data_IF_265397008818
#
_entry.id   IF_265397008818
#
_cell.length_a   1.000
_cell.length_b   1.000
_cell.length_c   1.000
_cell.angle_alpha   90.00
_cell.angle_beta   90.00
_cell.angle_gamma   90.00
#
_symmetry.space_group_name_H-M   'P 1'
#
loop_
_entity.id
_entity.type
_entity.pdbx_description
1 polymer ?
#
# COMPACT_ATOMS: atom_id res chain seq x y z
N UNK A 1 -0.61 -54.29 -52.93
CA UNK A 1 -0.32 -53.71 -51.74
C UNK A 1 -1.19 -52.32 -51.06
N UNK A 2 -2.25 -53.19 -50.74
CA UNK A 2 -2.62 -53.41 -49.63
C UNK A 2 -2.18 -52.00 -48.51
N UNK A 3 -3.76 -51.15 -48.29
CA UNK A 3 -4.30 -51.25 -47.51
C UNK A 3 -3.49 -50.91 -45.87
N UNK A 4 -3.74 -50.11 -45.59
CA UNK A 4 -3.95 -49.81 -44.25
C UNK A 4 -4.54 -48.36 -43.96
N UNK A 5 -5.79 -48.29 -43.93
CA UNK A 5 -6.69 -47.42 -43.41
C UNK A 5 -7.13 -47.88 -41.86
N UNK A 6 -7.21 -46.71 -40.60
CA UNK A 6 -7.63 -47.48 -39.42
C UNK A 6 -7.99 -46.09 -38.76
N UNK A 7 -8.53 -45.90 -37.95
CA UNK A 7 -9.74 -45.27 -37.80
C UNK A 7 -10.21 -43.88 -36.80
N UNK A 8 -11.06 -43.12 -37.42
CA UNK A 8 -11.53 -41.91 -36.40
C UNK A 8 -11.87 -42.81 -35.10
N UNK A 9 -11.16 -42.20 -33.82
CA UNK A 9 -11.57 -41.84 -32.42
C UNK A 9 -12.09 -40.98 -31.53
N UNK A 10 -13.68 -41.18 -31.56
CA UNK A 10 -13.83 -40.62 -30.04
C UNK A 10 -14.02 -39.06 -30.17
N UNK A 11 -14.21 -38.53 -30.75
CA UNK A 11 -15.47 -37.00 -30.28
C UNK A 11 -16.77 -37.49 -29.78
N UNK A 12 -16.42 -37.57 -28.35
CA UNK A 12 -17.27 -37.50 -27.16
C UNK A 12 -18.12 -36.29 -27.47
N UNK A 13 -19.75 -36.13 -27.42
CA UNK A 13 -19.90 -34.58 -27.35
C UNK A 13 -20.19 -34.32 -26.12
N UNK A 14 -19.79 -33.40 -25.37
CA UNK A 14 -20.24 -32.72 -24.17
C UNK A 14 -21.47 -32.41 -23.86
N UNK A 15 -22.75 -33.51 -23.11
CA UNK A 15 -23.64 -33.18 -23.30
C UNK A 15 -23.59 -31.70 -22.66
N UNK A 16 -24.43 -30.78 -23.57
CA UNK A 16 -24.61 -29.74 -22.66
C UNK A 16 -25.43 -29.47 -21.67
N UNK A 17 -25.80 -29.61 -20.50
CA UNK A 17 -27.06 -29.86 -19.38
C UNK A 17 -27.56 -28.39 -19.55
N UNK A 18 -28.81 -28.36 -19.45
CA UNK A 18 -29.83 -27.19 -19.71
C UNK A 18 -29.75 -26.82 -17.83
N UNK A 19 -29.64 -25.29 -18.06
CA UNK A 19 -29.22 -24.55 -17.22
C UNK A 19 -30.45 -24.83 -17.00
N UNK A 20 -31.37 -24.77 -16.28
CA UNK A 20 -32.82 -24.72 -15.35
C UNK A 20 -32.85 -23.33 -14.75
N UNK A 21 -32.88 -22.72 -15.47
CA UNK A 21 -33.16 -20.85 -15.22
C UNK A 21 -34.42 -20.65 -14.13
N UNK A 22 -34.49 -21.10 -12.90
CA UNK A 22 -35.30 -21.01 -11.70
C UNK A 22 -35.69 -19.89 -11.65
N UNK A 23 -36.96 -19.10 -12.40
CA UNK A 23 -37.13 -17.82 -12.29
C UNK A 23 -38.05 -17.50 -10.18
N UNK A 24 -37.99 -16.71 -9.90
CA UNK A 24 -38.00 -16.17 -8.69
C UNK A 24 -39.53 -16.49 -8.51
N UNK A 25 -39.91 -17.24 -7.84
CA UNK A 25 -41.81 -17.45 -7.43
C UNK A 25 -41.52 -16.01 -6.59
N UNK A 26 -42.91 -15.67 -6.36
CA UNK A 26 -43.27 -14.75 -5.80
C UNK A 26 -43.37 -14.80 -4.14
N UNK A 27 -43.28 -13.95 -3.37
CA UNK A 27 -44.13 -13.47 -2.29
C UNK A 27 -44.29 -13.79 -1.06
N UNK A 28 -43.07 -13.37 -0.19
CA UNK A 28 -43.95 -12.98 0.88
C UNK A 28 -43.45 -11.99 1.70
N UNK A 29 -44.44 -10.64 1.95
CA UNK A 29 -43.84 -9.65 2.75
C UNK A 29 -44.09 -9.39 4.34
N UNK A 30 -43.08 -9.78 4.86
CA UNK A 30 -43.45 -9.77 6.17
C UNK A 30 -42.94 -7.93 6.63
N UNK A 31 -43.47 -7.60 7.58
CA UNK A 31 -42.80 -6.53 8.23
C UNK A 31 -42.15 -6.51 9.70
N UNK A 32 -40.89 -6.16 9.45
CA UNK A 32 -40.24 -5.82 10.47
C UNK A 32 -39.06 -5.26 9.93
N UNK A 33 -38.86 -3.83 9.77
CA UNK A 33 -37.79 -3.37 9.28
C UNK A 33 -36.35 -3.13 10.63
N UNK A 34 -35.44 -3.95 10.40
CA UNK A 34 -34.39 -4.70 11.14
C UNK A 34 -33.48 -4.28 10.33
N UNK A 35 -32.69 -3.20 9.94
CA UNK A 35 -31.23 -2.98 9.41
C UNK A 35 -30.45 -3.55 10.06
N UNK A 36 -30.08 -5.22 9.39
CA UNK A 36 -28.56 -5.43 10.38
C UNK A 36 -27.38 -6.21 9.49
N UNK A 37 -26.66 -4.85 9.54
CA UNK A 37 -25.68 -5.13 8.32
C UNK A 37 -24.53 -6.67 8.69
N UNK A 38 -24.90 -7.56 8.43
CA UNK A 38 -24.00 -8.99 8.35
C UNK A 38 -22.81 -9.00 7.90
N UNK A 39 -21.70 -8.70 8.68
CA UNK A 39 -20.47 -8.77 8.01
C UNK A 39 -20.27 -10.39 8.20
N UNK A 40 -20.36 -10.66 7.09
CA UNK A 40 -19.96 -12.23 6.82
C UNK A 40 -18.79 -12.45 6.65
N UNK A 41 -17.39 -11.64 7.01
CA UNK A 41 -15.89 -11.91 6.40
C UNK A 41 -15.08 -12.47 7.58
N UNK A 42 -15.64 -13.44 8.76
CA UNK A 42 -14.62 -13.93 9.57
C UNK A 42 -15.28 -15.39 10.21
N UNK A 43 -15.07 -16.50 8.76
CA UNK A 43 -15.33 -17.70 9.59
C UNK A 43 -13.59 -18.93 9.46
N UNK A 44 -13.00 -18.10 10.31
CA UNK A 44 -12.28 -18.58 10.81
C UNK A 44 -12.56 -20.61 11.39
N UNK A 45 -13.04 -21.17 10.22
CA UNK A 45 -12.97 -22.56 10.45
C UNK A 45 -12.36 -23.39 11.34
N UNK A 46 -12.23 -23.71 12.69
CA UNK A 46 -11.51 -24.37 13.48
C UNK A 46 -12.35 -25.59 13.44
N UNK A 47 -11.20 -27.05 12.94
CA UNK A 47 -11.60 -28.30 12.70
C UNK A 47 -12.02 -28.68 14.44
N UNK A 48 -13.47 -29.41 14.10
CA UNK A 48 -13.62 -29.88 15.51
C UNK A 48 -13.33 -31.32 15.79
N UNK A 49 -11.82 -31.33 16.21
CA UNK A 49 -11.31 -32.82 16.57
C UNK A 49 -10.22 -32.39 17.98
N UNK A 50 -10.66 -31.20 18.53
CA UNK A 50 -10.67 -31.47 20.12
C UNK A 50 -11.70 -30.75 20.87
N UNK A 51 -12.63 -31.74 20.79
CA UNK A 51 -13.97 -31.98 21.93
C UNK A 51 -13.81 -33.09 22.90
N UNK A 52 -12.42 -33.18 23.37
CA UNK A 52 -12.65 -33.85 24.63
C UNK A 52 -12.25 -33.00 25.69
N UNK A 53 -13.53 -33.29 26.40
CA UNK A 53 -13.66 -32.78 27.89
C UNK A 53 -13.25 -32.55 28.36
N UNK A 54 -12.96 -31.46 28.70
CA UNK A 54 -12.62 -30.60 29.73
C UNK A 54 -14.18 -30.53 31.12
N UNK A 55 -14.09 -31.57 31.62
CA UNK A 55 -14.93 -32.04 32.38
C UNK A 55 -14.45 -30.80 33.93
N UNK A 56 -15.71 -29.77 34.32
CA UNK A 56 -15.62 -29.12 34.89
C UNK A 56 -16.29 -30.17 35.90
N UNK A 57 -15.90 -31.09 36.64
CA UNK A 57 -16.93 -31.41 38.11
C UNK A 57 -16.01 -30.50 39.40
N UNK A 58 -17.14 -30.08 39.83
CA UNK A 58 -16.85 -30.16 41.37
C UNK A 58 -16.06 -30.40 42.24
N UNK A 59 -14.67 -29.70 42.50
CA UNK A 59 -13.83 -29.62 43.60
C UNK A 59 -14.26 -28.69 44.25
N UNK A 60 -14.76 -28.20 44.73
CA UNK A 60 -15.13 -26.79 45.88
C UNK A 60 -13.60 -26.62 46.99
N UNK A 61 -13.28 -24.77 47.03
CA UNK A 61 -11.86 -24.30 47.25
C UNK A 61 -10.64 -25.02 47.53
N UNK A 62 -10.36 -25.97 46.43
CA UNK A 62 -8.46 -26.21 45.98
C UNK A 62 -8.46 -25.53 44.48
N UNK A 63 -9.98 -25.28 43.80
CA UNK A 63 -9.61 -24.55 42.58
C UNK A 63 -9.36 -23.65 42.32
N UNK A 64 -9.08 -22.84 43.32
CA UNK A 64 -9.35 -20.66 43.34
C UNK A 64 -7.50 -20.62 43.38
N UNK A 65 -6.48 -21.26 43.67
CA UNK A 65 -5.07 -21.04 43.64
C UNK A 65 -4.87 -21.46 42.51
N UNK A 66 -5.18 -22.70 41.96
CA UNK A 66 -5.05 -23.33 40.95
C UNK A 66 -5.45 -22.79 39.45
N UNK A 67 -6.74 -22.20 39.41
CA UNK A 67 -7.07 -21.67 38.22
C UNK A 67 -6.03 -20.05 38.80
N UNK A 68 -5.92 -19.70 39.49
CA UNK A 68 -5.34 -18.18 39.24
C UNK A 68 -3.96 -18.20 38.99
N UNK A 69 -3.39 -19.38 39.10
CA UNK A 69 -1.92 -19.85 38.47
C UNK A 69 -1.95 -20.05 37.55
N UNK A 70 -2.90 -20.53 36.67
CA UNK A 70 -3.36 -21.15 35.49
C UNK A 70 -3.61 -19.89 34.50
N UNK A 71 -4.67 -18.93 34.88
CA UNK A 71 -4.55 -17.76 34.27
C UNK A 71 -3.14 -16.85 34.43
N UNK A 72 -2.50 -16.66 35.70
CA UNK A 72 -1.65 -15.99 35.29
C UNK A 72 -0.36 -16.57 34.46
N UNK A 73 0.02 -18.09 34.57
CA UNK A 73 0.31 -18.38 33.53
C UNK A 73 0.10 -17.85 32.14
N UNK A 74 -1.01 -17.75 31.80
CA UNK A 74 -1.53 -17.88 30.37
C UNK A 74 -1.09 -16.71 30.39
N UNK A 75 -1.45 -14.92 30.76
CA UNK A 75 -1.01 -14.00 31.24
C UNK A 75 0.20 -13.55 30.58
N UNK A 76 1.06 -14.40 31.42
CA UNK A 76 2.53 -14.47 30.94
C UNK A 76 2.75 -14.58 29.77
N UNK A 77 2.69 -15.67 29.35
CA UNK A 77 2.76 -16.40 28.06
C UNK A 77 2.28 -14.97 26.82
N UNK A 78 1.02 -14.67 26.98
CA UNK A 78 0.48 -14.01 25.96
C UNK A 78 1.16 -12.50 25.87
N UNK A 79 1.98 -11.86 27.36
CA UNK A 79 2.56 -10.94 27.60
C UNK A 79 4.19 -11.23 26.71
N UNK A 80 4.61 -12.53 27.01
CA UNK A 80 5.62 -13.02 26.67
C UNK A 80 5.91 -12.76 24.73
N UNK A 81 4.47 -13.58 24.29
CA UNK A 81 4.01 -13.62 22.62
C UNK A 81 3.82 -12.43 22.34
N UNK A 82 3.26 -11.41 22.76
CA UNK A 82 3.33 -10.07 22.08
C UNK A 82 4.36 -9.06 22.12
N UNK A 83 5.32 -9.35 23.47
CA UNK A 83 6.39 -8.76 23.54
C UNK A 83 7.51 -9.02 22.33
N UNK A 84 7.20 -10.11 21.42
CA UNK A 84 8.24 -10.69 20.41
C UNK A 84 7.84 -10.03 19.30
N UNK A 85 9.05 -9.16 18.74
CA UNK A 85 8.86 -9.11 17.53
C UNK A 85 10.00 -9.06 16.72
N UNK A 86 9.62 -9.14 15.51
CA UNK A 86 10.65 -9.73 13.92
C UNK A 86 11.16 -8.43 13.41
N UNK A 87 11.98 -8.15 12.97
CA UNK A 87 12.84 -7.34 12.89
C UNK A 87 13.68 -7.72 11.24
N UNK A 88 13.09 -7.45 9.97
CA UNK A 88 13.57 -8.37 8.97
C UNK A 88 15.49 -7.02 8.38
N UNK A 89 16.15 -7.94 7.57
CA UNK A 89 17.24 -7.48 7.99
C UNK A 89 17.67 -5.83 6.99
N UNK A 90 16.50 -5.52 6.66
CA UNK A 90 16.73 -4.48 5.58
C UNK A 90 15.81 -3.54 6.67
N UNK A 91 15.63 -3.42 7.24
CA UNK A 91 14.90 -2.87 8.83
C UNK A 91 15.50 -2.80 10.17
N UNK A 92 15.32 -1.16 10.25
CA UNK A 92 15.31 -1.07 11.82
C UNK A 92 14.41 -0.81 13.02
N UNK A 93 14.36 -1.30 14.17
CA UNK A 93 13.26 -1.42 15.19
C UNK A 93 14.11 -0.11 16.28
N UNK A 94 12.98 1.09 16.01
CA UNK A 94 13.08 2.43 17.30
C UNK A 94 12.28 2.28 18.22
N UNK A 95 12.85 2.00 19.45
CA UNK A 95 12.38 1.59 21.10
C UNK A 95 11.90 2.92 21.36
N UNK A 96 10.64 3.42 21.61
CA UNK A 96 10.40 4.15 22.45
C UNK A 96 10.20 3.74 23.95
N UNK A 97 10.27 3.96 25.04
CA UNK A 97 10.13 3.62 26.23
C UNK A 97 9.07 6.01 26.45
N UNK A 98 8.06 5.11 26.99
CA UNK A 98 7.22 6.91 27.77
C UNK A 98 7.22 7.96 26.70
N UNK A 99 7.67 7.51 25.42
CA UNK A 99 7.66 8.97 24.20
C UNK A 99 9.19 9.14 24.30
N UNK A 100 9.95 8.81 24.79
CA UNK A 100 11.24 8.57 24.56
C UNK A 100 11.95 7.59 23.94
N UNK A 101 12.80 8.35 22.97
CA UNK A 101 13.95 7.49 22.20
C UNK A 101 14.86 7.14 23.04
N UNK A 102 14.86 5.51 23.20
CA UNK A 102 15.41 4.86 24.23
C UNK A 102 16.82 4.50 23.02
N UNK A 103 16.70 4.09 21.86
CA UNK A 103 17.78 3.61 20.60
C UNK A 103 16.93 3.05 19.60
N UNK A 104 18.36 2.62 18.87
CA UNK A 104 17.97 1.99 17.62
C UNK A 104 18.62 0.47 17.99
N UNK A 105 17.45 -0.47 17.65
CA UNK A 105 17.68 -2.16 17.69
C UNK A 105 18.01 -2.48 16.12
N UNK A 106 19.36 -2.56 15.93
CA UNK A 106 19.43 -3.63 14.60
C UNK A 106 18.36 -5.26 14.51
N UNK A 107 18.41 -5.64 13.57
CA UNK A 107 17.83 -6.78 13.01
C UNK A 107 18.08 -8.49 13.65
N UNK A 108 16.93 -8.86 13.60
CA UNK A 108 16.67 -10.15 14.39
C UNK A 108 15.27 -10.11 15.48
N UNK A 109 15.39 -11.20 15.97
CA UNK A 109 14.34 -11.30 17.07
C UNK A 109 14.39 -10.53 18.45
N UNK A 110 13.55 -9.48 18.84
CA UNK A 110 13.62 -8.52 19.99
C UNK A 110 12.42 -8.47 20.76
N UNK A 111 13.05 -8.95 21.90
CA UNK A 111 11.62 -8.21 23.14
C UNK A 111 11.58 -6.86 23.62
N UNK A 112 10.21 -6.81 23.17
CA UNK A 112 9.49 -5.60 23.99
C UNK A 112 8.83 -5.27 25.19
N UNK A 113 8.95 -5.07 26.12
CA UNK A 113 7.98 -4.73 26.91
C UNK A 113 6.45 -4.34 26.85
N UNK A 114 5.45 -5.29 26.41
CA UNK A 114 3.86 -4.78 26.39
C UNK A 114 3.88 -3.55 27.11
N UNK A 115 3.21 -2.99 26.31
CA UNK A 115 2.62 -1.53 27.28
C UNK A 115 3.24 -0.41 27.09
N UNK A 116 4.60 -0.96 27.70
CA UNK A 116 5.60 -0.09 28.14
C UNK A 116 6.16 0.78 26.98
N UNK A 117 7.17 -0.43 26.15
CA UNK A 117 7.52 0.18 25.22
C UNK A 117 6.77 -0.09 23.70
N UNK A 118 7.33 1.06 23.15
CA UNK A 118 6.87 0.86 21.87
C UNK A 118 7.94 0.72 20.67
N UNK A 119 7.56 -0.13 19.36
CA UNK A 119 8.84 -0.48 18.63
C UNK A 119 8.37 0.21 17.06
N UNK A 120 8.57 1.05 16.67
CA UNK A 120 8.70 1.67 14.93
C UNK A 120 9.59 0.72 14.38
N UNK A 121 8.92 0.08 12.84
CA UNK A 121 9.63 -0.40 12.50
C UNK A 121 10.03 0.75 11.07
N UNK A 122 11.42 1.12 11.10
CA UNK A 122 12.20 1.68 10.03
C UNK A 122 12.42 0.98 8.84
N UNK A 123 12.02 1.09 7.68
CA UNK A 123 12.85 0.51 6.62
C UNK A 123 14.23 1.61 6.04
N UNK A 124 15.20 0.62 6.07
CA UNK A 124 16.68 1.23 5.77
C UNK A 124 17.19 0.88 4.44
N UNK A 125 15.86 0.61 3.31
CA UNK A 125 16.40 0.60 1.61
C UNK A 125 15.97 1.75 1.54
N UNK A 126 16.35 1.97 0.39
CA UNK A 126 16.03 2.74 -0.91
C UNK A 126 14.56 2.62 -1.49
N UNK A 127 13.66 2.82 -1.35
CA UNK A 127 12.25 2.53 -2.26
C UNK A 127 12.06 3.45 -3.36
N UNK A 128 11.35 3.10 -4.65
CA UNK A 128 10.54 4.02 -5.53
C UNK A 128 9.62 4.79 -4.78
N UNK A 129 9.58 5.82 -5.67
CA UNK A 129 8.76 6.97 -5.34
C UNK A 129 8.27 7.35 -6.92
N UNK A 130 7.17 7.12 -7.29
CA UNK A 130 6.32 7.24 -8.35
C UNK A 130 5.73 9.04 -8.21
N UNK A 131 6.44 9.97 -8.87
CA UNK A 131 5.61 11.56 -7.97
C UNK A 131 4.85 12.40 -9.49
N UNK A 132 3.66 12.42 -9.35
CA UNK A 132 3.38 12.94 -10.59
C UNK A 132 2.68 14.31 -10.03
N UNK A 133 2.72 15.44 -10.96
CA UNK A 133 2.29 16.84 -10.87
C UNK A 133 2.17 17.81 -11.60
N UNK A 134 1.64 18.98 -11.51
CA UNK A 134 1.35 19.80 -12.54
C UNK A 134 2.89 21.39 -12.33
N UNK A 135 3.04 21.37 -13.18
CA UNK A 135 4.26 22.48 -12.98
C UNK A 135 3.76 23.52 -14.00
N UNK A 136 4.10 24.90 -13.83
CA UNK A 136 4.59 25.78 -14.76
C UNK A 136 5.69 26.17 -15.09
N UNK A 137 6.13 25.96 -16.72
CA UNK A 137 7.63 26.28 -16.40
C UNK A 137 7.77 27.97 -16.31
N UNK A 138 9.54 28.24 -16.52
CA UNK A 138 9.58 29.80 -16.14
C UNK A 138 8.70 30.82 -17.79
N UNK A 139 8.75 29.64 -18.59
CA UNK A 139 7.82 30.35 -20.02
C UNK A 139 6.35 30.44 -19.70
N UNK A 140 6.19 30.36 -18.94
CA UNK A 140 4.68 30.01 -18.41
C UNK A 140 3.98 29.03 -19.57
N UNK A 141 4.40 27.84 -19.49
CA UNK A 141 3.47 26.38 -20.48
C UNK A 141 3.30 25.99 -19.17
N UNK A 142 1.96 25.24 -18.97
CA UNK A 142 1.44 24.54 -18.06
C UNK A 142 2.28 23.27 -18.56
N UNK A 143 2.88 22.04 -17.89
CA UNK A 143 2.90 20.66 -17.84
C UNK A 143 2.37 19.92 -17.11
N UNK A 144 2.40 18.15 -17.28
CA UNK A 144 2.27 17.41 -16.31
C UNK A 144 3.62 16.79 -16.21
N UNK A 145 4.17 16.63 -15.41
CA UNK A 145 5.61 16.06 -14.41
C UNK A 145 5.16 14.53 -14.52
N UNK A 146 6.15 13.24 -14.11
CA UNK A 146 6.24 12.04 -13.99
C UNK A 146 7.95 11.96 -13.65
N UNK A 147 8.21 12.00 -12.15
CA UNK A 147 9.11 11.91 -11.64
C UNK A 147 9.41 10.58 -10.99
N UNK A 148 10.70 9.68 -10.59
CA UNK A 148 10.57 9.15 -9.82
C UNK A 148 11.94 8.95 -8.96
N UNK A 149 11.48 9.29 -7.50
CA UNK A 149 12.34 9.53 -6.66
C UNK A 149 12.95 8.05 -5.71
N UNK A 150 14.30 7.89 -5.69
CA UNK A 150 14.34 6.44 -4.83
C UNK A 150 14.63 7.23 -3.58
N UNK A 151 14.25 7.18 -2.46
CA UNK A 151 14.32 7.44 -1.24
C UNK A 151 14.14 6.30 -0.32
N UNK A 152 14.85 6.51 0.97
CA UNK A 152 14.83 5.71 2.01
C UNK A 152 15.70 6.30 3.35
N UNK A 153 15.12 5.80 4.20
CA UNK A 153 15.39 6.19 5.72
C UNK A 153 16.64 6.04 5.79
N UNK A 154 17.53 7.22 6.10
CA UNK A 154 19.08 7.44 6.70
C UNK A 154 19.12 7.27 7.91
N UNK A 155 18.26 8.30 8.79
CA UNK A 155 18.49 8.46 10.40
C UNK A 155 17.17 7.72 10.66
N UNK A 156 17.27 6.53 11.57
CA UNK A 156 15.75 5.80 12.29
C UNK A 156 14.97 6.99 13.13
N UNK A 157 16.59 7.50 14.04
CA UNK A 157 15.74 8.39 15.36
C UNK A 157 14.69 9.25 14.73
N UNK A 158 15.01 10.25 13.64
CA UNK A 158 14.50 11.04 12.94
C UNK A 158 13.31 10.97 12.26
N UNK A 159 13.68 10.01 11.64
CA UNK A 159 12.25 9.29 11.06
C UNK A 159 11.39 8.25 11.76
N UNK A 160 11.33 8.35 13.08
CA UNK A 160 10.57 7.81 13.92
C UNK A 160 9.95 8.70 14.63
N UNK A 161 10.89 10.49 14.61
CA UNK A 161 10.36 10.90 15.65
C UNK A 161 8.96 11.79 14.96
N UNK A 162 9.76 11.86 13.29
CA UNK A 162 8.72 12.64 12.66
C UNK A 162 6.77 11.96 12.68
N UNK A 163 6.18 12.48 12.02
CA UNK A 163 4.88 12.61 12.03
C UNK A 163 4.42 11.16 11.79
N UNK A 164 3.25 10.97 12.16
CA UNK A 164 2.85 9.16 11.40
C UNK A 164 2.73 9.05 10.59
N UNK A 165 3.34 9.19 9.48
CA UNK A 165 3.78 8.79 8.09
C UNK A 165 4.97 9.79 7.67
N UNK A 166 6.20 10.07 7.78
CA UNK A 166 7.65 10.78 7.36
C UNK A 166 7.48 10.32 5.90
N UNK A 167 7.56 9.23 5.38
CA UNK A 167 7.34 8.96 3.83
C UNK A 167 6.42 10.01 3.56
N UNK A 168 5.23 9.83 3.41
CA UNK A 168 3.84 10.63 2.61
C UNK A 168 4.82 12.39 2.99
N UNK A 169 5.28 12.31 3.90
CA UNK A 169 5.86 13.78 4.04
C UNK A 169 6.86 14.49 3.21
N UNK A 170 7.82 13.33 3.12
CA UNK A 170 8.88 13.70 2.31
C UNK A 170 8.71 13.42 0.78
N UNK A 171 7.45 12.82 0.75
CA UNK A 171 6.91 12.56 -0.98
C UNK A 171 6.50 14.31 -1.17
N UNK A 172 5.59 14.49 -0.36
CA UNK A 172 5.04 16.13 -0.30
C UNK A 172 6.59 17.35 -0.66
N UNK A 173 7.40 17.55 -0.03
CA UNK A 173 8.04 17.80 0.27
C UNK A 173 9.53 17.67 -1.30
N UNK A 174 9.26 16.68 -1.67
CA UNK A 174 10.22 16.42 -3.06
C UNK A 174 9.16 17.04 -4.37
N UNK A 175 7.86 17.09 -4.21
CA UNK A 175 6.51 16.96 -4.84
C UNK A 175 7.22 18.80 -5.55
N UNK A 176 7.12 20.01 -3.98
CA UNK A 176 7.30 21.14 -3.83
C UNK A 176 8.95 21.25 -4.61
N UNK A 177 9.96 20.44 -4.32
CA UNK A 177 11.21 20.84 -4.71
C UNK A 177 11.11 20.48 -5.93
N UNK A 178 10.76 19.16 -6.75
CA UNK A 178 10.56 19.12 -8.02
C UNK A 178 9.89 20.41 -8.28
N UNK A 179 8.34 20.09 -7.99
CA UNK A 179 7.96 22.06 -9.02
C UNK A 179 8.32 22.98 -9.16
N UNK A 180 9.79 23.53 -7.87
CA UNK A 180 10.36 24.54 -8.07
C UNK A 180 11.27 24.77 -8.94
N UNK A 181 12.02 23.27 -9.44
CA UNK A 181 13.38 23.02 -10.52
C UNK A 181 12.75 23.04 -11.87
N UNK A 182 11.17 22.84 -11.78
CA UNK A 182 10.62 22.82 -13.41
C UNK A 182 10.35 24.39 -13.49
N UNK A 183 9.86 25.22 -12.25
CA UNK A 183 9.70 26.63 -12.67
C UNK A 183 10.97 27.42 -12.90
N UNK A 184 12.12 26.71 -12.68
CA UNK A 184 13.12 27.35 -12.65
C UNK A 184 13.90 27.25 -14.09
N UNK A 185 13.01 26.64 -14.89
CA UNK A 185 13.96 26.14 -16.58
C UNK A 185 12.37 26.59 -17.16
N UNK A 186 13.46 27.17 -18.84
CA UNK A 186 12.46 27.22 -19.50
C UNK A 186 12.21 25.59 -20.50
N UNK A 187 11.20 25.31 -21.34
CA UNK A 187 10.24 23.95 -21.91
C UNK A 187 11.72 23.66 -22.72
N UNK A 188 12.35 24.36 -23.45
CA UNK A 188 12.94 23.88 -24.20
C UNK A 188 14.14 22.90 -23.38
N UNK A 189 14.63 23.20 -22.14
CA UNK A 189 15.45 22.72 -21.83
C UNK A 189 15.07 21.27 -20.72
N UNK A 190 13.46 20.94 -20.42
CA UNK A 190 13.18 20.12 -19.73
C UNK A 190 13.69 18.74 -20.56
N UNK A 191 13.90 18.79 -22.02
CA UNK A 191 14.49 17.21 -22.56
C UNK A 191 15.96 17.07 -21.73
N UNK A 192 16.72 17.83 -21.57
CA UNK A 192 18.32 17.80 -21.20
C UNK A 192 18.03 17.28 -20.01
N UNK A 193 17.35 17.57 -18.89
CA UNK A 193 16.80 16.94 -17.65
C UNK A 193 16.70 15.98 -17.39
N UNK A 194 15.96 15.58 -18.42
CA UNK A 194 15.64 14.24 -18.33
C UNK A 194 16.75 12.99 -18.56
N UNK A 195 17.53 13.24 -19.60
CA UNK A 195 18.55 12.70 -20.21
C UNK A 195 19.37 12.36 -19.40
N UNK A 196 19.99 13.58 -18.65
CA UNK A 196 21.45 13.34 -18.09
C UNK A 196 21.18 12.91 -16.88
N UNK A 197 20.27 13.33 -15.80
CA UNK A 197 20.08 13.59 -14.42
C UNK A 197 20.49 14.63 -13.83
N UNK A 198 20.37 15.12 -12.75
CA UNK A 198 20.89 16.46 -12.58
C UNK A 198 21.25 16.54 -11.19
N UNK A 199 22.60 16.43 -10.60
CA UNK A 199 22.96 16.27 -9.36
C UNK A 199 22.51 17.31 -8.42
N UNK A 200 22.64 18.58 -9.27
CA UNK A 200 22.08 19.38 -8.25
C UNK A 200 20.91 19.40 -7.83
N UNK A 201 19.17 18.58 -8.46
CA UNK A 201 18.73 17.97 -8.51
C UNK A 201 18.42 17.58 -7.21
N UNK A 202 18.91 16.37 -7.29
CA UNK A 202 19.28 15.28 -6.31
C UNK A 202 19.77 15.86 -4.81
N UNK A 203 20.77 17.09 -4.73
CA UNK A 203 21.33 17.73 -3.95
C UNK A 203 20.08 18.57 -3.09
N UNK A 204 19.44 19.53 -3.69
CA UNK A 204 17.74 20.01 -3.51
C UNK A 204 16.89 19.30 -2.99
N UNK A 205 16.64 18.45 -3.30
CA UNK A 205 15.78 17.50 -2.91
C UNK A 205 16.24 16.72 -1.37
N UNK A 206 17.39 15.92 -1.62
CA UNK A 206 18.12 15.63 0.02
C UNK A 206 18.03 16.74 0.74
N UNK A 207 18.16 17.93 0.72
CA UNK A 207 18.25 18.78 1.85
C UNK A 207 17.36 19.37 2.10
N UNK A 208 15.75 19.26 1.66
CA UNK A 208 14.82 19.33 1.53
C UNK A 208 14.17 18.18 2.62
N UNK A 209 14.49 17.04 1.92
CA UNK A 209 13.73 15.77 2.72
C UNK A 209 14.57 15.30 3.98
N UNK A 210 15.74 15.93 4.54
CA UNK A 210 16.52 15.54 5.70
C UNK A 210 15.93 15.85 6.77
N UNK A 211 15.11 16.87 7.34
CA UNK A 211 14.07 16.86 8.68
C UNK A 211 13.35 16.16 8.78
N UNK A 212 13.17 15.24 7.68
CA UNK A 212 12.20 13.83 7.80
C UNK A 212 12.95 13.08 8.36
N UNK A 213 14.57 12.37 8.01
CA UNK A 213 15.02 11.16 8.32
C UNK A 213 14.95 10.93 7.41
N UNK A 214 14.91 11.09 5.96
CA UNK A 214 14.72 10.56 4.73
C UNK A 214 16.12 10.85 4.18
N UNK A 215 16.49 10.44 2.90
CA UNK A 215 17.98 10.37 2.37
C UNK A 215 17.44 10.23 0.93
N UNK A 216 17.49 11.24 -0.36
CA UNK A 216 17.24 11.09 -1.51
C UNK A 216 18.43 10.70 -2.40
N UNK A 217 18.74 9.20 -2.95
CA UNK A 217 19.62 8.54 -3.64
C UNK A 217 19.64 8.76 -5.15
N UNK A 218 18.47 9.14 -5.56
CA UNK A 218 18.42 9.34 -7.27
C UNK A 218 17.23 9.88 -7.34
N UNK A 219 16.96 10.92 -8.00
CA UNK A 219 16.07 11.57 -8.85
C UNK A 219 16.01 11.62 -10.21
N UNK A 220 14.84 10.99 -10.68
CA UNK A 220 14.90 11.21 -12.38
C UNK A 220 13.26 11.92 -13.13
N UNK A 221 13.38 12.87 -13.53
CA UNK A 221 12.32 12.77 -14.46
C UNK A 221 12.31 12.40 -15.57
N UNK A 222 11.04 11.07 -15.74
CA UNK A 222 11.00 10.43 -16.41
C UNK A 222 9.77 11.04 -17.82
N UNK A 223 8.86 12.38 -17.76
CA UNK A 223 8.10 12.51 -18.30
C UNK A 223 7.59 13.80 -18.50
N UNK A 224 7.32 14.41 -19.60
CA UNK A 224 6.72 16.01 -19.45
C UNK A 224 6.07 16.17 -20.77
N UNK A 225 4.38 15.96 -20.07
CA UNK A 225 3.51 16.59 -20.87
C UNK A 225 2.49 17.16 -20.88
N UNK A 226 3.28 18.08 -22.08
CA UNK A 226 2.35 19.15 -21.87
C UNK A 226 0.69 18.87 -22.46
N UNK A 227 -0.22 19.00 -21.89
CA UNK A 227 -1.71 18.68 -22.02
C UNK A 227 -1.94 20.07 -23.80
N UNK A 228 -2.07 19.17 -24.71
CA UNK A 228 -2.42 20.05 -25.78
C UNK A 228 -3.85 20.14 -25.43
N UNK A 229 -4.06 21.79 -25.77
CA UNK A 229 -6.13 21.41 -25.71
C UNK A 229 -6.33 20.47 -26.70
N UNK A 230 -7.24 19.35 -26.71
CA UNK A 230 -8.13 18.40 -27.53
C UNK A 230 -8.77 19.88 -28.60
N UNK A 231 -8.07 19.63 -29.90
CA UNK A 231 -9.20 20.62 -30.80
C UNK A 231 -10.28 21.17 -31.04
N UNK A 232 -10.82 22.04 -30.66
CA UNK A 232 -11.85 22.87 -30.39
C UNK A 232 -12.22 21.85 -31.82
N UNK A 233 -13.54 21.83 -31.95
CA UNK A 233 -14.79 20.90 -33.06
C UNK A 233 -14.34 22.27 -34.12
N UNK A 234 -13.61 21.86 -35.01
CA UNK A 234 -13.41 22.72 -35.91
C UNK A 234 -14.30 22.90 -36.79
N UNK A 235 -14.69 24.39 -36.15
CA UNK A 235 -16.37 24.80 -36.83
C UNK A 235 -16.43 24.36 -38.39
N UNK A 236 -17.35 23.09 -38.68
CA UNK A 236 -17.51 23.17 -39.80
C UNK A 236 -18.33 23.98 -40.73
N UNK A 237 -17.95 24.71 -41.14
CA UNK A 237 -18.84 25.97 -42.11
C UNK A 237 -19.72 25.00 -43.33
N UNK A 238 -20.94 24.28 -42.15
CA UNK A 238 -21.94 24.09 -43.61
C UNK A 238 -22.44 24.78 -44.69
N UNK A 239 -21.90 24.72 -45.79
CA UNK A 239 -21.79 25.42 -47.05
C UNK A 239 -23.60 25.44 -47.63
N UNK A 240 -24.25 26.00 -46.58
CA UNK A 240 -26.01 25.64 -46.64
C UNK A 240 -26.50 27.09 -47.52
N UNK A 241 -26.14 27.44 -48.95
CA UNK A 241 -26.72 28.75 -49.09
C UNK A 241 -25.99 28.67 -50.59
N UNK A 242 -26.20 27.94 -51.70
CA UNK A 242 -25.86 28.38 -53.07
C UNK A 242 -26.59 27.43 -54.05
N UNK A 243 -27.83 27.26 -53.70
CA UNK A 243 -28.99 26.77 -55.51
C UNK A 243 -30.08 27.60 -55.04
N UNK A 244 -30.35 28.35 -55.77
CA UNK A 244 -32.21 28.58 -55.94
C UNK A 244 -31.67 29.56 -57.23
N UNK A 245 -31.37 29.03 -58.10
CA UNK A 245 -31.82 29.91 -59.61
C UNK A 245 -32.78 28.64 -60.65
#
# INVERSE_FOLDING_TARGET
>A
MSMHESPQSGATPIRLMPVCMVAPTSMSTGPNGDGGFHHRWWKVRIPAALSEEVGVERTEVLTAPAASLIVLGLLVVVGIAYGLHRVGASERLVVRRFGRTTGVRGPGLRFLIPFVDTGVRVPMGAQPHDIWFKATTRDGVHVRVRALAMMGADDPVTYAAAADAPSSAARTVTEVALRDAVADRDLADLPSLMATGDDELVRRVDEAVRPWGVAASLVSITDALVPVRPELPLCRCDTAGASSG
#
